data_IF_308871097530
#
_entry.id   IF_308871097530
#
_cell.length_a   1.000
_cell.length_b   1.000
_cell.length_c   1.000
_cell.angle_alpha   90.00
_cell.angle_beta   90.00
_cell.angle_gamma   90.00
#
_symmetry.space_group_name_H-M   'P 1'
#
loop_
_entity.id
_entity.type
_entity.pdbx_description
1 polymer ?
#
# COMPACT_ATOMS: atom_id res chain seq x y z
N UNK A 1 3.73 -26.08 -5.71
CA UNK A 1 2.47 -24.94 -5.85
C UNK A 1 2.14 -23.80 -4.81
N UNK A 2 2.12 -23.95 -3.76
CA UNK A 2 2.35 -22.98 -2.98
C UNK A 2 3.36 -21.86 -2.52
N UNK A 3 4.58 -22.40 -3.15
CA UNK A 3 5.60 -21.48 -3.19
C UNK A 3 5.18 -20.18 -4.48
N UNK A 4 4.93 -20.87 -5.31
CA UNK A 4 4.15 -20.01 -6.02
C UNK A 4 3.53 -18.77 -5.88
N UNK A 5 2.36 -19.50 -5.21
CA UNK A 5 1.20 -18.60 -4.43
C UNK A 5 1.81 -17.56 -3.51
N UNK A 6 2.50 -18.04 -2.70
CA UNK A 6 3.60 -17.10 -1.52
C UNK A 6 3.81 -15.95 -2.39
N UNK A 7 4.70 -16.45 -2.89
CA UNK A 7 5.37 -15.12 -4.05
C UNK A 7 4.77 -14.51 -5.11
N UNK A 8 3.60 -14.78 -5.57
CA UNK A 8 2.49 -14.11 -5.98
C UNK A 8 1.84 -13.20 -5.61
N UNK A 9 1.48 -13.35 -4.19
CA UNK A 9 0.67 -12.54 -3.21
C UNK A 9 1.66 -11.45 -2.43
N UNK A 10 2.96 -11.90 -2.68
CA UNK A 10 4.16 -10.61 -2.31
C UNK A 10 3.91 -9.83 -3.51
N UNK A 11 4.37 -10.15 -4.72
CA UNK A 11 4.13 -9.17 -5.54
C UNK A 11 2.86 -8.48 -6.15
N UNK A 12 1.86 -9.45 -5.57
CA UNK A 12 0.63 -8.28 -5.23
C UNK A 12 0.51 -7.25 -4.58
N UNK A 13 1.08 -7.35 -3.35
CA UNK A 13 1.19 -6.64 -1.81
C UNK A 13 2.19 -5.18 -2.25
N UNK A 14 3.53 -6.05 -3.17
CA UNK A 14 4.24 -5.20 -3.30
C UNK A 14 3.79 -3.52 -4.68
N UNK A 15 3.01 -4.01 -5.84
CA UNK A 15 2.32 -3.41 -6.55
C UNK A 15 1.49 -2.62 -6.39
N UNK A 16 0.31 -3.27 -5.11
CA UNK A 16 -0.46 -2.20 -4.60
C UNK A 16 0.21 -1.05 -3.45
N UNK A 17 1.46 -1.67 -2.50
CA UNK A 17 2.26 -0.22 -1.82
C UNK A 17 2.78 0.80 -2.77
N UNK A 18 3.36 0.42 -4.26
CA UNK A 18 3.55 0.98 -5.09
C UNK A 18 2.42 2.28 -5.68
N UNK A 19 1.26 1.55 -6.37
CA UNK A 19 0.19 2.62 -6.72
C UNK A 19 -0.60 3.44 -4.87
N UNK A 20 0.16 2.75 -3.84
CA UNK A 20 -0.37 4.00 -2.78
C UNK A 20 0.32 5.26 -2.55
N UNK A 21 1.75 4.94 -2.98
CA UNK A 21 2.63 5.73 -3.04
C UNK A 21 2.27 6.94 -3.93
N UNK A 22 2.11 6.47 -5.51
CA UNK A 22 1.75 7.26 -6.23
C UNK A 22 0.44 8.21 -5.71
N UNK A 23 -0.62 7.61 -5.61
CA UNK A 23 -1.81 8.32 -4.61
C UNK A 23 -1.24 9.24 -3.78
N UNK A 24 -0.64 9.16 -3.09
CA UNK A 24 0.23 9.68 -2.10
C UNK A 24 0.41 10.93 -2.26
N UNK A 25 1.64 11.21 -3.30
CA UNK A 25 2.25 12.06 -3.83
C UNK A 25 1.24 12.66 -4.38
N UNK A 26 -0.20 12.26 -5.13
CA UNK A 26 -0.99 12.78 -5.66
C UNK A 26 -1.53 13.88 -4.70
N UNK A 27 -2.10 13.52 -3.49
CA UNK A 27 -2.36 13.92 -2.37
C UNK A 27 -2.01 14.89 -1.94
N UNK A 28 -0.53 15.13 -1.45
CA UNK A 28 0.53 15.61 -1.67
C UNK A 28 0.12 17.27 -2.58
N UNK A 29 0.42 16.47 -3.91
CA UNK A 29 0.43 17.74 -4.94
C UNK A 29 -1.07 18.80 -4.35
N UNK A 30 -1.99 17.65 -4.40
CA UNK A 30 -3.32 18.04 -4.05
C UNK A 30 -3.51 19.31 -2.84
N UNK A 31 -2.30 19.21 -1.88
CA UNK A 31 -2.08 19.93 -0.56
C UNK A 31 -1.51 21.04 -1.02
N UNK A 32 -0.50 21.01 -1.24
CA UNK A 32 0.12 22.69 -1.79
C UNK A 32 -0.99 23.38 -2.22
N UNK A 33 -1.26 22.73 -3.39
CA UNK A 33 -2.18 23.31 -4.59
C UNK A 33 -2.94 24.19 -3.15
N UNK A 34 -4.20 23.83 -2.30
CA UNK A 34 -5.09 23.98 -2.04
C UNK A 34 -4.19 24.83 -0.66
N UNK A 35 -3.47 25.02 -0.54
CA UNK A 35 -2.79 26.16 0.27
C UNK A 35 -1.68 27.14 -0.36
N UNK A 36 -1.73 27.00 -1.37
CA UNK A 36 -1.44 28.42 -2.09
C UNK A 36 -2.72 28.93 -2.87
N UNK A 37 -3.83 28.01 -2.60
CA UNK A 37 -5.10 28.74 -2.90
C UNK A 37 -5.60 29.64 -2.01
N UNK A 38 -5.35 28.86 -0.68
CA UNK A 38 -5.60 29.32 0.44
C UNK A 38 -5.15 30.84 0.60
N UNK A 39 -4.25 30.83 0.61
CA UNK A 39 -2.62 32.29 0.71
C UNK A 39 -3.21 33.60 -0.07
N UNK A 40 -3.43 32.82 -1.54
CA UNK A 40 -4.38 33.80 -2.19
C UNK A 40 -5.42 34.50 -2.29
N UNK A 41 -6.27 33.44 -1.64
CA UNK A 41 -7.48 34.18 -0.88
C UNK A 41 -7.11 35.30 -0.13
N UNK A 42 -6.46 34.76 0.96
CA UNK A 42 -6.36 35.98 2.06
C UNK A 42 -5.22 37.12 1.94
N UNK A 43 -4.20 37.08 0.72
CA UNK A 43 -3.22 38.14 0.66
C UNK A 43 -4.17 38.98 -0.65
N UNK A 44 -5.30 38.52 -1.11
CA UNK A 44 -6.03 39.41 -2.23
C UNK A 44 -6.15 40.33 -1.93
N UNK A 45 -6.22 41.77 -2.18
CA UNK A 45 -6.53 43.04 -1.99
C UNK A 45 -6.23 43.79 -2.77
N UNK A 46 -6.74 45.13 -3.06
CA UNK A 46 -7.49 46.22 -3.69
C UNK A 46 -6.96 47.45 -3.02
N UNK A 47 -6.09 48.34 -3.93
CA UNK A 47 -5.92 49.54 -3.16
C UNK A 47 -7.03 50.16 -2.63
N UNK A 48 -6.11 50.62 -1.54
CA UNK A 48 -6.90 51.76 -0.47
C UNK A 48 -8.04 52.60 -0.99
N UNK A 49 -6.96 53.44 -2.54
CA UNK A 49 -7.70 54.54 -3.24
C UNK A 49 -8.26 53.86 -4.51
N UNK A 50 -8.15 52.76 -4.70
CA UNK A 50 -8.89 52.26 -5.85
C UNK A 50 -10.58 52.06 -6.22
N UNK A 51 -11.33 52.38 -7.09
CA UNK A 51 -12.48 52.31 -7.51
C UNK A 51 -13.21 51.51 -7.09
N UNK A 52 -14.50 51.89 -6.30
CA UNK A 52 -15.42 51.10 -5.66
C UNK A 52 -15.70 49.56 -6.59
N UNK A 53 -15.96 49.50 -7.79
CA UNK A 53 -15.72 48.36 -8.68
C UNK A 53 -14.95 47.42 -8.28
N UNK A 54 -13.95 48.00 -7.98
CA UNK A 54 -12.35 47.19 -7.84
C UNK A 54 -12.55 45.71 -6.44
N UNK A 55 -13.56 46.37 -5.10
CA UNK A 55 -13.45 45.50 -4.09
C UNK A 55 -14.88 44.56 -4.64
N UNK A 56 -15.73 44.69 -5.88
CA UNK A 56 -16.39 43.93 -6.78
C UNK A 56 -16.09 42.63 -7.37
N UNK A 57 -15.15 43.25 -8.10
CA UNK A 57 -14.05 42.49 -8.65
C UNK A 57 -13.70 41.31 -7.59
N UNK A 58 -12.70 42.03 -6.62
CA UNK A 58 -12.27 40.97 -6.04
C UNK A 58 -13.19 40.15 -4.69
N UNK A 59 -13.73 40.54 -4.41
CA UNK A 59 -15.37 39.76 -4.21
C UNK A 59 -15.59 38.35 -4.95
N UNK A 60 -15.49 38.66 -6.75
CA UNK A 60 -16.15 37.49 -7.33
C UNK A 60 -14.42 37.04 -7.43
N UNK A 61 -13.74 37.74 -7.14
CA UNK A 61 -11.81 36.70 -7.66
C UNK A 61 -12.07 35.86 -6.58
N UNK A 62 -12.52 36.01 -5.49
CA UNK A 62 -12.34 35.46 -4.33
C UNK A 62 -13.03 34.23 -4.22
N UNK A 63 -14.29 34.27 -4.45
CA UNK A 63 -15.25 32.94 -4.63
C UNK A 63 -14.79 32.51 -5.59
N UNK A 64 -14.16 32.86 -6.59
CA UNK A 64 -13.69 31.99 -8.14
C UNK A 64 -12.53 30.81 -7.33
N UNK A 65 -12.09 31.82 -6.44
CA UNK A 65 -10.74 30.43 -6.19
C UNK A 65 -11.37 29.47 -5.15
N UNK A 66 -12.27 29.97 -4.00
CA UNK A 66 -13.06 28.73 -2.98
C UNK A 66 -13.39 28.28 -3.98
N UNK A 67 -14.36 28.35 -4.87
CA UNK A 67 -14.93 27.30 -5.33
C UNK A 67 -13.76 26.36 -6.29
N UNK A 68 -12.80 26.96 -6.96
CA UNK A 68 -11.73 25.87 -7.47
C UNK A 68 -10.74 25.33 -6.07
N UNK A 69 -10.63 25.41 -4.76
CA UNK A 69 -10.21 25.36 -3.63
C UNK A 69 -11.10 23.92 -3.16
N UNK A 70 -12.17 24.35 -3.05
CA UNK A 70 -13.35 23.09 -3.22
C UNK A 70 -13.43 21.80 -3.72
N UNK A 71 -13.41 22.56 -5.06
CA UNK A 71 -12.68 21.46 -6.26
C UNK A 71 -11.55 20.42 -5.78
N UNK A 72 -10.75 21.24 -5.59
CA UNK A 72 -9.53 20.27 -5.08
C UNK A 72 -9.53 19.62 -4.17
N UNK A 73 -10.15 19.94 -2.91
CA UNK A 73 -10.51 19.27 -1.84
C UNK A 73 -11.41 17.90 -2.13
N UNK A 74 -12.29 18.08 -3.12
CA UNK A 74 -13.68 16.90 -3.22
C UNK A 74 -12.53 15.89 -3.64
N UNK A 75 -11.66 16.18 -5.22
CA UNK A 75 -10.57 15.76 -5.51
C UNK A 75 -9.82 14.63 -4.79
N UNK A 76 -8.74 15.17 -3.52
CA UNK A 76 -8.40 14.62 -2.49
C UNK A 76 -8.88 14.24 -2.00
N UNK A 77 -10.17 14.40 -1.23
CA UNK A 77 -10.89 13.35 -0.23
C UNK A 77 -11.26 12.27 -1.41
N UNK A 78 -11.74 11.63 -2.67
CA UNK A 78 -11.85 11.14 -3.32
C UNK A 78 -10.52 10.04 -3.76
N UNK A 79 -9.20 10.71 -3.10
CA UNK A 79 -8.26 9.89 -3.41
C UNK A 79 -8.01 9.86 -2.16
N UNK A 80 -8.17 9.93 -0.72
CA UNK A 80 -8.34 9.39 0.57
C UNK A 80 -9.03 8.27 0.90
N UNK A 81 -10.15 8.24 0.02
CA UNK A 81 -11.04 7.07 0.12
C UNK A 81 -10.55 5.92 -0.38
N UNK A 82 -10.00 6.58 -1.96
CA UNK A 82 -9.70 5.49 -2.18
C UNK A 82 -8.11 4.64 -1.54
N UNK A 83 -7.13 5.39 -0.56
CA UNK A 83 -5.85 4.90 0.04
C UNK A 83 -6.69 3.92 1.00
N UNK A 84 -8.03 4.18 1.63
CA UNK A 84 -8.34 3.43 2.53
C UNK A 84 -9.25 1.87 2.02
N UNK A 85 -9.29 1.71 0.75
CA UNK A 85 -10.04 0.59 0.01
C UNK A 85 -8.32 -0.12 0.00
N UNK A 86 -7.50 0.69 -0.04
CA UNK A 86 -6.73 0.01 -1.04
C UNK A 86 -5.42 -0.62 0.34
N UNK A 87 -5.90 0.38 1.64
CA UNK A 87 -5.28 -0.40 2.67
C UNK A 87 -5.89 -1.49 3.38
N UNK A 88 -6.97 -1.60 3.04
CA UNK A 88 -7.65 -2.93 3.70
C UNK A 88 -7.12 -4.25 2.47
N UNK A 89 -7.14 -4.11 1.38
CA UNK A 89 -6.73 -4.73 -0.21
C UNK A 89 -5.61 -5.12 0.31
N UNK A 90 -4.16 -4.60 0.87
CA UNK A 90 -3.54 -4.64 1.36
C UNK A 90 -2.96 -5.59 2.69
N UNK A 91 -3.84 -5.49 3.72
CA UNK A 91 -3.90 -6.19 4.96
C UNK A 91 -4.54 -7.60 4.49
N UNK A 92 -5.33 -7.55 3.54
CA UNK A 92 -5.69 -9.32 3.13
C UNK A 92 -5.53 -9.73 2.35
N UNK A 93 -4.19 -8.89 1.09
CA UNK A 93 -3.18 -10.31 0.97
C UNK A 93 -1.90 -10.40 1.42
N UNK A 94 -1.36 -9.41 2.49
CA UNK A 94 -0.55 -9.85 3.55
C UNK A 94 -1.11 -11.14 4.38
N UNK A 95 -1.93 -10.93 5.15
CA UNK A 95 -2.11 -12.14 6.33
C UNK A 95 -2.58 -13.48 5.02
N UNK A 96 -3.31 -13.35 3.36
CA UNK A 96 -3.23 -14.67 2.71
C UNK A 96 -1.36 -15.03 2.65
N UNK A 97 -1.05 -14.20 2.77
CA UNK A 97 0.90 -14.59 2.20
C UNK A 97 1.35 -15.27 3.49
N UNK A 98 1.32 -14.38 4.60
CA UNK A 98 1.44 -15.44 6.19
C UNK A 98 1.06 -16.66 6.24
N UNK A 99 -0.24 -17.15 5.58
CA UNK A 99 -0.96 -18.17 5.74
C UNK A 99 0.06 -19.23 4.61
N UNK A 100 0.40 -18.64 3.53
CA UNK A 100 1.14 -19.55 2.79
C UNK A 100 2.33 -19.90 3.48
N UNK A 101 2.87 -18.84 3.72
CA UNK A 101 4.40 -19.01 4.66
C UNK A 101 4.29 -19.86 5.90
N UNK A 102 3.36 -19.99 6.60
CA UNK A 102 2.92 -21.20 7.62
C UNK A 102 3.00 -22.57 6.93
N UNK A 103 2.26 -22.72 5.70
CA UNK A 103 2.10 -23.81 5.30
C UNK A 103 3.61 -24.29 4.64
N UNK A 104 4.50 -23.56 3.68
CA UNK A 104 5.20 -23.83 3.56
C UNK A 104 6.42 -23.86 4.41
N UNK A 105 6.44 -23.64 5.81
CA UNK A 105 7.10 -24.10 6.62
C UNK A 105 6.49 -25.63 7.43
N UNK A 106 5.84 -25.62 7.59
CA UNK A 106 5.10 -26.91 7.70
C UNK A 106 5.42 -28.59 7.00
N UNK A 107 5.46 -27.95 5.64
CA UNK A 107 6.15 -29.05 4.52
C UNK A 107 7.17 -28.98 4.52
N UNK A 108 8.18 -27.82 5.11
CA UNK A 108 9.65 -28.03 5.18
C UNK A 108 9.98 -28.95 6.24
N UNK A 109 8.84 -29.02 7.30
CA UNK A 109 9.39 -30.02 8.41
C UNK A 109 8.64 -31.20 8.03
N UNK A 110 7.47 -31.44 7.64
CA UNK A 110 7.64 -32.61 7.31
C UNK A 110 8.19 -33.35 6.52
N UNK A 111 8.95 -32.65 5.52
CA UNK A 111 9.62 -33.56 4.37
C UNK A 111 11.20 -34.05 4.88
N UNK A 112 11.69 -33.09 6.71
CA UNK A 112 12.80 -32.89 6.97
C UNK A 112 12.61 -34.02 8.04
N UNK A 113 11.33 -34.98 8.58
CA UNK A 113 11.39 -35.81 9.59
C UNK A 113 11.40 -36.98 8.68
N UNK A 114 10.69 -36.51 6.81
CA UNK A 114 10.74 -38.15 6.40
C UNK A 114 12.00 -38.56 5.96
N UNK A 115 13.02 -37.54 5.65
CA UNK A 115 14.33 -37.51 5.71
C UNK A 115 14.99 -38.51 6.48
N UNK A 116 14.79 -37.90 8.22
CA UNK A 116 15.29 -38.59 9.07
C UNK A 116 14.78 -39.78 8.76
N UNK A 117 13.64 -40.18 9.07
CA UNK A 117 13.33 -41.81 9.56
C UNK A 117 13.78 -42.36 8.48
N UNK A 118 14.03 -42.25 7.14
CA UNK A 118 14.61 -42.66 6.27
C UNK A 118 16.26 -43.19 6.28
N UNK A 119 16.97 -42.23 7.05
CA UNK A 119 17.94 -42.76 6.91
C UNK A 119 18.55 -43.06 8.08
N UNK A 120 17.13 -43.14 9.29
CA UNK A 120 17.73 -44.26 10.20
C UNK A 120 17.09 -45.52 9.72
N UNK A 121 16.15 -45.53 9.23
CA UNK A 121 15.84 -47.06 8.61
C UNK A 121 17.40 -47.62 7.57
N UNK A 122 17.75 -46.82 6.78
CA UNK A 122 18.77 -47.23 5.95
C UNK A 122 20.28 -47.09 6.93
N UNK A 123 20.05 -46.94 8.23
CA UNK A 123 21.17 -46.86 9.15
C UNK A 123 20.92 -48.18 9.39
N UNK A 124 20.09 -48.45 9.91
CA UNK A 124 19.34 -49.79 11.01
C UNK A 124 19.44 -50.90 9.76
N UNK A 125 18.76 -51.06 8.66
CA UNK A 125 19.19 -52.14 7.91
C UNK A 125 20.25 -52.53 7.80
N UNK A 126 21.36 -51.52 7.11
CA UNK A 126 23.47 -51.61 7.01
C UNK A 126 23.51 -52.36 8.43
N UNK A 127 23.28 -51.52 9.60
CA UNK A 127 23.59 -52.38 10.43
C UNK A 127 23.27 -54.03 10.46
N UNK A 128 22.47 -53.75 10.62
CA UNK A 128 21.87 -55.50 10.68
C UNK A 128 21.93 -56.27 9.44
N UNK A 129 22.45 -55.88 8.40
CA UNK A 129 22.66 -56.75 7.30
C UNK A 129 24.94 -56.85 7.48
N UNK A 130 25.15 -55.71 8.43
CA UNK A 130 26.54 -56.38 8.51
C UNK A 130 26.55 -58.07 9.95
N UNK A 131 25.57 -58.13 10.68
CA UNK A 131 25.42 -58.92 11.84
C UNK A 131 24.85 -60.00 10.72
N UNK A 132 24.04 -60.48 10.01
CA UNK A 132 23.36 -61.32 9.30
C UNK A 132 24.93 -62.27 8.00
N UNK A 133 26.04 -61.78 8.00
CA UNK A 133 26.63 -61.81 6.95
C UNK A 133 28.30 -62.55 8.07
N UNK A 134 28.02 -63.16 9.15
CA UNK A 134 28.77 -63.60 10.36
C UNK A 134 28.70 -64.80 10.49
#
# INVERSE_FOLDING_TARGET
MIQKLYKLKKSQTDQKLMYKAEIMNSISLFDEQINDLSVNINTASVDRHGAISDFKILEIHKETLRMERKKLESQRNFLLTKIDKLNLEIVQLQKEAEQYDYLLKEQKKELYKKMLVAEEAESSEFVQSKYITG
#
